data_IF_240939453314
#
_entry.id   IF_240939453314
#
_cell.length_a   1.000
_cell.length_b   1.000
_cell.length_c   1.000
_cell.angle_alpha   90.00
_cell.angle_beta   90.00
_cell.angle_gamma   90.00
#
_symmetry.space_group_name_H-M   'P 1'
#
loop_
_entity.id
_entity.type
_entity.pdbx_description
1 polymer ?
#
# COMPACT_ATOMS: atom_id res chain seq x y z
N UNK A 1 22.84 7.28 -48.97
CA UNK A 1 21.56 7.92 -47.90
C UNK A 1 21.46 7.06 -46.90
N UNK A 2 22.36 7.62 -45.68
CA UNK A 2 21.64 6.43 -44.64
C UNK A 2 20.93 7.25 -43.72
N UNK A 3 19.58 6.22 -43.29
CA UNK A 3 18.45 6.85 -42.48
C UNK A 3 18.33 6.65 -40.92
N UNK A 4 19.57 7.39 -40.29
CA UNK A 4 19.61 7.12 -38.70
C UNK A 4 18.10 7.62 -37.91
N UNK A 5 17.68 6.00 -37.57
CA UNK A 5 16.65 6.63 -36.70
C UNK A 5 17.13 6.82 -34.90
N UNK A 6 16.76 7.92 -34.88
CA UNK A 6 16.97 8.28 -33.09
C UNK A 6 15.66 8.44 -32.48
N UNK A 7 15.82 6.78 -32.02
CA UNK A 7 14.26 7.00 -31.47
C UNK A 7 14.73 7.14 -29.55
N UNK A 8 15.55 7.54 -28.52
CA UNK A 8 15.04 7.46 -27.52
C UNK A 8 14.14 8.53 -26.94
N UNK A 9 12.77 8.47 -27.01
CA UNK A 9 11.98 9.08 -25.87
C UNK A 9 11.74 8.43 -24.61
N UNK A 10 12.99 8.74 -23.71
CA UNK A 10 12.78 8.42 -22.66
C UNK A 10 11.49 9.14 -22.01
N UNK A 11 10.30 8.79 -22.10
CA UNK A 11 9.66 9.64 -20.69
C UNK A 11 10.04 8.66 -19.53
N UNK A 12 10.80 10.05 -18.52
CA UNK A 12 10.19 9.32 -17.53
C UNK A 12 8.93 9.27 -16.55
N UNK A 13 8.32 8.06 -16.16
CA UNK A 13 7.06 7.67 -16.34
C UNK A 13 7.72 7.92 -14.63
N UNK A 14 7.37 8.40 -13.77
CA UNK A 14 7.29 8.43 -12.29
C UNK A 14 6.05 7.81 -11.79
N UNK A 15 5.70 7.04 -11.52
CA UNK A 15 4.70 6.18 -10.90
C UNK A 15 4.52 6.47 -9.38
N UNK A 16 3.29 7.69 -9.85
CA UNK A 16 3.43 7.94 -8.43
C UNK A 16 2.49 7.12 -7.96
N UNK A 17 3.22 6.36 -6.56
CA UNK A 17 2.20 5.66 -5.50
C UNK A 17 1.27 5.98 -5.31
N UNK A 18 0.22 5.07 -5.36
CA UNK A 18 -1.10 6.03 -5.05
C UNK A 18 -0.82 6.24 -3.81
N UNK A 19 -1.72 7.39 -2.99
CA UNK A 19 -1.58 7.69 -1.93
C UNK A 19 -2.43 7.20 -0.58
N UNK A 20 -3.23 6.37 -1.04
CA UNK A 20 -4.08 5.67 -0.86
C UNK A 20 -3.34 4.13 0.22
N UNK A 21 -2.29 3.64 -0.73
CA UNK A 21 -1.17 2.86 -0.66
C UNK A 21 -0.17 3.40 0.95
N UNK A 22 -0.11 4.61 0.78
CA UNK A 22 0.59 5.40 1.63
C UNK A 22 0.12 5.75 2.98
N UNK A 23 -1.05 6.08 3.22
CA UNK A 23 -2.15 6.27 4.02
C UNK A 23 -2.19 5.38 5.01
N UNK A 24 -2.04 4.74 6.17
CA UNK A 24 -2.37 4.14 7.54
C UNK A 24 -3.38 5.05 8.38
N UNK A 25 -4.67 4.30 8.28
CA UNK A 25 -5.55 4.98 9.28
C UNK A 25 -4.98 4.42 10.84
N UNK A 26 -4.99 5.34 11.47
CA UNK A 26 -4.36 5.11 13.21
C UNK A 26 -5.74 4.49 13.81
N UNK A 27 -5.14 3.50 14.69
CA UNK A 27 -5.81 2.41 15.03
C UNK A 27 -6.30 3.16 16.67
N UNK A 28 -7.69 3.32 17.26
CA UNK A 28 -8.25 3.66 18.04
C UNK A 28 -7.94 2.84 19.45
N UNK A 29 -7.78 3.47 20.47
CA UNK A 29 -7.66 2.60 22.05
C UNK A 29 -8.76 1.82 21.87
N UNK A 30 -9.12 0.29 22.00
CA UNK A 30 -10.11 -0.45 22.07
C UNK A 30 -10.96 0.22 23.38
N UNK A 31 -12.09 0.03 23.92
CA UNK A 31 -12.76 0.29 24.77
C UNK A 31 -13.09 -0.83 25.40
N UNK A 32 -12.61 -1.79 26.36
CA UNK A 32 -13.44 -3.18 26.62
C UNK A 32 -14.08 -3.12 28.09
N UNK A 33 -15.19 -3.85 27.40
CA UNK A 33 -16.48 -3.77 28.87
C UNK A 33 -16.46 -5.52 28.81
N UNK A 34 -16.58 -6.20 28.33
CA UNK A 34 -16.71 -7.86 27.88
C UNK A 34 -15.64 -8.10 27.41
N UNK A 35 -15.60 -9.48 27.58
CA UNK A 35 -15.00 -10.50 26.84
C UNK A 35 -15.04 -10.27 25.49
N UNK A 36 -16.00 -10.12 24.48
CA UNK A 36 -16.30 -10.36 23.12
C UNK A 36 -15.50 -8.77 22.79
N UNK A 37 -15.81 -7.51 23.45
CA UNK A 37 -14.95 -6.54 22.86
C UNK A 37 -13.56 -6.85 22.83
N UNK A 38 -12.92 -7.59 23.96
CA UNK A 38 -11.05 -8.08 23.51
C UNK A 38 -11.23 -8.73 22.28
N UNK A 39 -11.88 -9.73 22.05
CA UNK A 39 -11.64 -10.23 20.82
C UNK A 39 -12.19 -9.85 19.73
N UNK A 40 -12.90 -8.82 19.50
CA UNK A 40 -13.26 -7.43 18.07
C UNK A 40 -12.19 -6.76 18.34
N UNK A 41 -11.62 -6.50 19.60
CA UNK A 41 -10.31 -5.33 19.11
C UNK A 41 -8.70 -6.67 18.81
N UNK A 42 -8.32 -7.66 18.97
CA UNK A 42 -7.64 -8.46 18.57
C UNK A 42 -8.16 -8.69 16.88
N UNK A 43 -9.02 -8.68 16.55
CA UNK A 43 -9.87 -9.35 15.50
C UNK A 43 -9.30 -7.86 14.29
N UNK A 44 -10.11 -6.59 15.11
CA UNK A 44 -9.84 -5.61 14.45
C UNK A 44 -8.28 -5.34 14.18
N UNK A 45 -7.67 -5.48 15.25
CA UNK A 45 -6.29 -5.28 15.09
C UNK A 45 -5.61 -6.46 14.17
N UNK A 46 -6.02 -7.92 13.82
CA UNK A 46 -5.38 -8.48 12.72
C UNK A 46 -5.77 -8.27 11.67
N UNK A 47 -6.91 -7.69 10.96
CA UNK A 47 -7.36 -7.15 9.99
C UNK A 47 -6.83 -6.27 9.45
N UNK A 48 -6.33 -4.76 10.05
CA UNK A 48 -5.30 -3.90 9.69
C UNK A 48 -4.65 -4.22 9.46
N UNK A 49 -3.71 -4.67 10.09
CA UNK A 49 -2.51 -6.00 10.33
C UNK A 49 -2.02 -6.14 8.80
N UNK A 50 -3.01 -7.33 8.11
CA UNK A 50 -3.26 -7.57 7.23
C UNK A 50 -3.72 -6.49 5.70
N UNK A 51 -4.53 -5.64 5.78
CA UNK A 51 -4.46 -4.34 5.44
C UNK A 51 -2.92 -4.03 4.52
N UNK A 52 -1.57 -3.33 5.70
CA UNK A 52 -0.24 -2.99 5.56
C UNK A 52 0.23 -4.04 4.88
N UNK A 53 -0.16 -5.13 5.33
CA UNK A 53 0.81 -6.58 4.16
C UNK A 53 0.31 -6.36 3.20
N UNK A 54 -1.10 -6.20 2.52
CA UNK A 54 -1.54 -5.88 1.33
C UNK A 54 -0.75 -5.10 0.60
N UNK A 55 -1.06 -4.01 1.23
CA UNK A 55 -0.81 -2.26 0.42
C UNK A 55 1.15 -2.48 0.41
N UNK A 56 1.78 -2.98 1.77
CA UNK A 56 3.46 -2.73 1.12
C UNK A 56 3.17 -4.13 -0.02
N UNK A 57 2.67 -4.51 -0.30
CA UNK A 57 2.54 -5.85 -1.21
C UNK A 57 3.02 -4.67 -2.42
N UNK A 58 2.01 -4.59 -2.63
CA UNK A 58 1.24 -3.37 -3.92
C UNK A 58 2.36 -2.48 -4.57
N UNK A 59 2.67 -1.94 -3.18
CA UNK A 59 4.10 -0.66 -3.18
C UNK A 59 5.31 -1.92 -4.05
N UNK A 60 5.34 -3.00 -3.38
CA UNK A 60 6.81 -3.33 -4.23
C UNK A 60 6.66 -3.93 -5.56
N UNK A 61 5.34 -4.09 -5.79
CA UNK A 61 4.92 -4.36 -7.07
C UNK A 61 4.88 -3.26 -8.30
N UNK A 62 4.66 -2.39 -8.05
CA UNK A 62 4.99 -1.05 -8.68
C UNK A 62 6.14 -0.52 -8.71
N UNK A 63 7.07 -1.00 -7.60
CA UNK A 63 8.67 -0.32 -8.00
C UNK A 63 9.30 -1.59 -8.17
N UNK A 64 8.45 -2.98 -8.61
CA UNK A 64 9.59 -3.64 -9.00
C UNK A 64 9.65 -3.86 -11.00
N UNK A 65 8.81 -3.27 -11.74
CA UNK A 65 8.37 -2.61 -12.94
C UNK A 65 9.19 -1.59 -13.48
#
# INVERSE_FOLDING_TARGET
>A
MTTQQVVSKIQIQKVKIPKELLTLSPLEKPQVKNELDILNAYSLLFYKYKQCEIQINKIRELNED
#
